data_IF_853966778369
#
_entry.id   IF_853966778369
#
_cell.length_a   1.000
_cell.length_b   1.000
_cell.length_c   1.000
_cell.angle_alpha   90.00
_cell.angle_beta   90.00
_cell.angle_gamma   90.00
#
_symmetry.space_group_name_H-M   'P 1'
#
loop_
_entity.id
_entity.type
_entity.pdbx_description
1 polymer ?
#
# COMPACT_ATOMS: atom_id res chain seq x y z
N UNK A 1 33.21 24.25 5.01
CA UNK A 1 33.42 22.98 5.44
C UNK A 1 32.60 21.60 4.70
N UNK A 2 33.78 21.15 3.89
CA UNK A 2 33.09 20.13 2.71
C UNK A 2 33.13 19.00 3.72
N UNK A 3 31.26 17.98 4.17
CA UNK A 3 31.68 16.65 4.41
C UNK A 3 31.33 15.98 3.47
N UNK A 4 32.35 15.36 3.15
CA UNK A 4 32.17 14.38 1.69
C UNK A 4 32.03 13.10 2.30
N UNK A 5 30.71 12.80 2.27
CA UNK A 5 30.18 11.19 2.33
C UNK A 5 30.45 10.51 1.48
N UNK A 6 31.65 9.26 1.59
CA UNK A 6 31.62 8.20 0.58
C UNK A 6 30.80 7.35 0.94
N UNK A 7 30.48 6.56 0.20
CA UNK A 7 29.69 5.49 0.29
C UNK A 7 31.17 4.68 -0.75
N UNK A 8 31.32 3.79 0.23
CA UNK A 8 32.41 2.34 -0.30
C UNK A 8 31.19 1.27 -0.49
N UNK A 9 31.54 1.18 -2.02
CA UNK A 9 30.98 -0.19 -2.38
C UNK A 9 31.98 -1.72 -2.24
N UNK A 10 31.63 -2.60 -1.21
CA UNK A 10 32.45 -3.61 -0.66
C UNK A 10 32.45 -4.30 -2.02
N UNK A 11 32.75 -4.22 -3.11
CA UNK A 11 33.17 -5.37 -3.70
C UNK A 11 34.08 -6.65 -3.21
N UNK A 12 33.06 -7.56 -2.63
CA UNK A 12 34.20 -8.72 -2.31
C UNK A 12 33.71 -9.67 -3.22
N UNK A 13 35.20 -10.01 -3.71
CA UNK A 13 35.22 -10.95 -4.64
C UNK A 13 35.34 -12.45 -3.76
N UNK A 14 34.69 -13.20 -3.31
CA UNK A 14 34.60 -14.63 -2.80
C UNK A 14 35.33 -15.48 -4.25
N UNK A 15 36.41 -16.49 -4.37
CA UNK A 15 36.63 -17.26 -4.66
C UNK A 15 35.93 -18.59 -4.76
N UNK A 16 35.12 -19.48 -5.91
CA UNK A 16 34.43 -20.77 -4.84
C UNK A 16 35.37 -22.07 -5.78
N UNK A 17 35.62 -22.51 -4.95
CA UNK A 17 36.14 -24.02 -5.22
C UNK A 17 34.87 -24.90 -5.63
N UNK A 18 34.72 -25.29 -6.64
CA UNK A 18 33.89 -26.60 -6.64
C UNK A 18 33.50 -27.66 -6.20
N UNK A 19 32.82 -27.76 -5.48
CA UNK A 19 31.80 -29.20 -5.04
C UNK A 19 30.48 -29.40 -5.90
N UNK A 20 30.42 -30.71 -5.92
CA UNK A 20 29.54 -31.50 -6.86
C UNK A 20 28.39 -30.68 -6.66
N UNK A 21 27.50 -29.80 -7.25
CA UNK A 21 26.31 -29.59 -7.16
C UNK A 21 24.99 -30.33 -7.17
N UNK A 22 24.47 -31.13 -6.12
CA UNK A 22 22.80 -31.37 -6.37
C UNK A 22 22.05 -30.35 -6.56
N UNK A 23 21.92 -29.91 -7.98
CA UNK A 23 21.40 -28.59 -8.13
C UNK A 23 19.85 -27.91 -7.21
N UNK A 24 20.22 -27.33 -6.70
CA UNK A 24 18.39 -27.19 -5.89
C UNK A 24 17.94 -26.21 -6.96
N UNK A 25 16.81 -25.84 -7.25
CA UNK A 25 16.45 -25.59 -8.58
C UNK A 25 16.61 -23.77 -8.86
N UNK A 26 17.20 -23.66 -9.94
CA UNK A 26 17.25 -21.99 -10.71
C UNK A 26 16.15 -21.25 -9.86
N UNK A 27 17.45 -20.24 -8.91
CA UNK A 27 16.57 -19.38 -8.08
C UNK A 27 15.62 -18.49 -8.79
N UNK A 28 14.61 -17.60 -8.53
CA UNK A 28 14.36 -16.87 -9.80
C UNK A 28 14.22 -15.71 -8.77
N UNK A 29 14.76 -14.12 -9.01
CA UNK A 29 14.50 -13.25 -8.16
C UNK A 29 13.53 -11.94 -9.69
N UNK A 30 12.60 -11.78 -8.54
CA UNK A 30 11.85 -10.64 -9.01
C UNK A 30 12.09 -9.49 -7.91
N UNK A 31 12.16 -8.16 -8.81
CA UNK A 31 12.42 -7.28 -8.28
C UNK A 31 11.30 -5.60 -9.01
N UNK A 32 10.78 -5.37 -8.42
CA UNK A 32 9.40 -4.08 -8.07
C UNK A 32 10.36 -3.13 -7.55
N UNK A 33 10.08 -1.37 -8.31
CA UNK A 33 10.47 -0.44 -7.80
C UNK A 33 9.18 0.95 -8.41
N UNK A 34 8.29 1.59 -7.11
CA UNK A 34 7.69 2.43 -7.98
C UNK A 34 7.81 3.83 -7.43
N UNK A 35 7.40 5.01 -8.00
CA UNK A 35 8.12 6.03 -6.40
C UNK A 35 6.95 6.05 -5.37
N UNK A 36 7.23 6.22 -4.71
CA UNK A 36 6.82 6.34 -3.23
C UNK A 36 5.18 7.20 -2.99
N UNK A 37 5.45 8.78 -3.44
CA UNK A 37 4.25 9.16 -3.40
C UNK A 37 4.17 10.43 -4.47
N UNK A 38 4.10 9.76 -5.76
CA UNK A 38 4.09 10.63 -6.94
C UNK A 38 3.18 11.99 -6.62
N UNK A 39 3.73 12.82 -7.00
CA UNK A 39 3.37 14.33 -7.46
C UNK A 39 2.46 15.12 -6.07
N UNK A 40 3.22 14.17 -4.45
CA UNK A 40 3.13 14.82 -3.19
C UNK A 40 3.66 16.39 -2.93
N UNK A 41 2.97 17.07 -2.92
CA UNK A 41 3.06 18.58 -2.47
C UNK A 41 2.31 19.38 -1.41
N UNK A 42 2.87 19.61 -0.33
CA UNK A 42 2.05 20.04 0.78
C UNK A 42 2.84 21.98 1.30
N UNK A 43 1.77 22.72 1.21
CA UNK A 43 1.92 24.27 1.48
C UNK A 43 1.48 24.26 2.94
N UNK A 44 1.95 24.59 4.59
CA UNK A 44 1.93 25.31 5.50
C UNK A 44 0.83 26.57 5.51
N UNK A 45 1.11 27.16 4.30
CA UNK A 45 0.45 28.66 4.27
C UNK A 45 1.23 29.21 4.92
N UNK A 46 0.73 30.41 5.69
CA UNK A 46 1.78 31.26 6.10
C UNK A 46 1.66 31.22 7.78
N UNK A 47 2.07 30.82 8.50
CA UNK A 47 2.77 30.03 9.96
C UNK A 47 3.64 31.41 10.88
N UNK A 48 3.29 31.68 12.04
CA UNK A 48 1.48 31.86 12.29
C UNK A 48 1.04 32.79 11.41
N UNK A 49 -0.24 32.64 11.18
CA UNK A 49 -1.90 33.17 10.68
C UNK A 49 -1.15 34.78 10.49
N UNK A 50 -1.53 34.98 11.34
CA UNK A 50 -1.08 36.35 12.53
C UNK A 50 -0.20 36.60 12.97
N UNK A 51 1.14 37.45 12.62
CA UNK A 51 2.63 38.27 12.94
C UNK A 51 3.57 38.71 12.85
N UNK A 52 4.52 39.05 13.22
CA UNK A 52 5.57 40.50 12.95
C UNK A 52 6.30 39.70 11.40
N UNK A 53 6.76 38.35 11.83
CA UNK A 53 7.44 37.33 11.06
C UNK A 53 6.40 36.17 10.67
N UNK A 54 6.67 35.69 9.99
CA UNK A 54 5.32 34.76 9.18
C UNK A 54 6.37 33.93 8.01
N UNK A 55 5.99 31.98 8.23
CA UNK A 55 7.04 31.79 6.52
C UNK A 55 5.89 30.51 6.55
N UNK A 56 5.91 30.35 4.92
CA UNK A 56 4.99 29.33 4.32
C UNK A 56 6.21 28.62 3.81
N UNK A 57 5.74 27.16 4.13
CA UNK A 57 6.99 25.88 3.89
C UNK A 57 5.85 25.11 2.95
N UNK A 58 6.60 24.91 2.01
CA UNK A 58 5.87 23.78 0.69
C UNK A 58 7.09 22.66 0.99
N UNK A 59 6.11 21.43 1.05
CA UNK A 59 7.22 20.24 1.49
C UNK A 59 6.55 19.35 -0.06
N UNK A 60 8.06 18.93 -0.19
CA UNK A 60 7.58 18.03 -1.83
C UNK A 60 8.18 16.52 -1.63
N UNK A 61 8.11 15.72 -1.97
CA UNK A 61 8.11 14.50 -1.20
C UNK A 61 8.19 14.00 -2.55
N UNK A 62 9.49 13.10 -2.48
CA UNK A 62 10.04 12.09 -3.72
C UNK A 62 10.76 10.96 -3.34
N UNK A 63 11.45 10.42 -4.02
CA UNK A 63 11.92 8.81 -3.90
C UNK A 63 11.14 7.61 -4.19
N UNK A 64 11.29 6.41 -3.57
CA UNK A 64 10.60 4.86 -4.17
C UNK A 64 10.37 3.80 -3.06
N UNK A 65 9.69 3.21 -3.40
CA UNK A 65 9.31 1.86 -2.54
C UNK A 65 9.95 0.94 -3.41
N UNK A 66 10.44 -0.12 -2.95
CA UNK A 66 11.21 -1.46 -3.54
C UNK A 66 10.38 -2.71 -2.97
N UNK A 67 10.26 -3.94 -3.67
CA UNK A 67 9.94 -4.58 -2.90
C UNK A 67 11.09 -6.23 -3.85
N UNK A 68 11.60 -6.77 -3.11
CA UNK A 68 12.88 -7.69 -3.53
C UNK A 68 12.08 -8.69 -3.26
N UNK A 69 11.60 -9.90 -4.25
CA UNK A 69 11.55 -11.10 -3.59
C UNK A 69 12.21 -12.33 -4.56
N UNK A 70 12.25 -13.56 -3.87
CA UNK A 70 12.60 -14.50 -4.53
C UNK A 70 11.80 -16.11 -4.60
N UNK A 71 12.12 -16.86 -5.52
CA UNK A 71 11.37 -17.83 -5.62
C UNK A 71 12.24 -19.29 -6.07
N UNK A 72 11.77 -20.57 -6.22
CA UNK A 72 12.58 -21.76 -6.69
C UNK A 72 11.37 -22.03 -7.64
N UNK A 73 11.71 -22.74 -8.97
CA UNK A 73 11.43 -23.54 -9.50
C UNK A 73 10.65 -24.87 -8.71
N UNK A 74 9.25 -25.33 -8.70
CA UNK A 74 8.95 -26.41 -8.36
C UNK A 74 7.43 -27.10 -9.02
N UNK A 75 8.14 -27.48 -10.47
CA UNK A 75 7.40 -28.25 -11.19
C UNK A 75 6.97 -27.77 -12.33
N UNK A 76 5.51 -27.20 -12.49
CA UNK A 76 4.77 -26.22 -12.92
C UNK A 76 4.24 -24.80 -12.18
N UNK A 77 5.48 -24.30 -10.46
CA UNK A 77 5.02 -23.49 -9.79
C UNK A 77 6.35 -23.03 -9.17
N UNK A 78 6.04 -21.68 -8.83
CA UNK A 78 7.17 -21.45 -8.01
C UNK A 78 6.62 -20.97 -6.57
N UNK A 79 7.85 -22.24 -6.21
CA UNK A 79 7.58 -22.09 -4.47
C UNK A 79 8.21 -21.07 -3.79
N UNK A 80 7.97 -19.89 -3.24
CA UNK A 80 8.61 -18.63 -1.94
C UNK A 80 9.79 -19.21 -1.63
N UNK A 81 11.12 -18.59 -1.77
CA UNK A 81 12.28 -18.84 -1.03
C UNK A 81 12.03 -18.23 0.89
N UNK A 82 11.58 -18.94 1.75
CA UNK A 82 11.15 -18.02 2.83
C UNK A 82 12.53 -16.85 3.01
N UNK A 83 11.80 -16.13 4.09
CA UNK A 83 12.55 -14.97 4.22
C UNK A 83 13.41 -14.11 3.07
N UNK A 84 13.26 -14.57 1.74
CA UNK A 84 14.02 -13.51 0.65
C UNK A 84 13.31 -12.25 0.04
N UNK A 85 12.02 -12.17 1.18
CA UNK A 85 11.05 -10.84 0.21
C UNK A 85 11.68 -9.92 1.55
N UNK A 86 12.00 -9.08 0.95
CA UNK A 86 12.55 -7.64 1.06
C UNK A 86 11.22 -6.45 0.88
N UNK A 87 10.50 -5.19 1.94
CA UNK A 87 9.53 -4.30 1.58
C UNK A 87 10.71 -2.88 2.27
N UNK A 88 11.21 -2.57 1.07
CA UNK A 88 11.78 -1.15 1.41
C UNK A 88 11.08 -0.14 0.75
N UNK A 89 11.18 1.41 1.82
CA UNK A 89 11.21 2.85 1.77
C UNK A 89 12.27 3.43 1.92
N UNK A 90 12.33 4.28 0.54
CA UNK A 90 13.53 5.15 0.55
C UNK A 90 13.04 6.72 0.12
N UNK A 91 12.38 7.87 0.94
CA UNK A 91 11.25 8.45 1.13
C UNK A 91 12.29 9.89 1.53
N UNK A 92 12.35 10.96 0.56
CA UNK A 92 12.69 12.25 0.80
C UNK A 92 11.42 13.45 0.94
N UNK A 93 12.03 14.18 2.00
CA UNK A 93 10.76 15.47 1.69
C UNK A 93 12.17 16.28 2.08
N UNK A 94 12.05 17.23 0.63
CA UNK A 94 12.44 18.87 0.16
C UNK A 94 11.54 19.83 0.55
N UNK A 95 12.14 20.79 1.34
CA UNK A 95 11.76 21.87 1.63
C UNK A 95 12.05 23.05 0.79
N UNK A 96 10.97 23.67 0.62
CA UNK A 96 10.69 24.87 -0.16
C UNK A 96 10.25 26.15 1.11
N UNK A 97 10.18 27.58 0.57
CA UNK A 97 9.52 28.31 1.49
C UNK A 97 9.67 30.14 1.35
N UNK A 98 8.96 30.48 1.82
CA UNK A 98 9.05 32.48 1.67
C UNK A 98 9.00 32.66 3.37
N UNK A 99 9.48 33.38 3.48
CA UNK A 99 9.66 34.70 4.57
C UNK A 99 8.87 35.90 4.61
N UNK A 100 8.01 35.85 5.79
CA UNK A 100 7.19 37.54 5.07
C UNK A 100 7.56 37.94 6.98
N UNK A 101 8.37 39.04 6.47
CA UNK A 101 8.44 39.83 7.93
C UNK A 101 7.90 41.44 7.62
N UNK A 102 6.71 42.14 8.51
CA UNK A 102 6.75 43.15 8.56
C UNK A 102 6.63 43.96 10.22
N UNK A 103 7.71 44.46 9.81
CA UNK A 103 8.50 45.31 10.97
C UNK A 103 8.63 46.68 10.50
N UNK A 104 8.82 47.91 11.76
CA UNK A 104 8.92 49.31 11.29
C UNK A 104 10.53 49.13 10.60
N UNK A 105 11.20 48.10 11.02
CA UNK A 105 13.15 48.76 10.61
C UNK A 105 13.09 48.22 8.94
N UNK A 106 12.43 47.19 8.88
CA UNK A 106 12.33 46.70 7.07
C UNK A 106 11.08 45.69 7.64
N UNK A 107 10.54 46.01 6.15
CA UNK A 107 9.45 44.86 5.33
C UNK A 107 9.96 44.06 4.61
N UNK A 108 10.14 42.15 4.79
CA UNK A 108 10.71 41.62 3.77
C UNK A 108 9.51 40.12 3.25
N UNK A 109 9.41 40.06 1.92
CA UNK A 109 8.87 39.51 1.27
C UNK A 109 9.41 38.59 0.12
N UNK A 110 9.69 37.34 0.56
CA UNK A 110 10.70 36.71 -0.21
C UNK A 110 11.12 35.24 0.29
N UNK A 111 12.27 34.67 -1.03
CA UNK A 111 12.30 32.85 0.28
C UNK A 111 13.49 32.81 0.47
N UNK A 112 13.17 31.90 1.20
CA UNK A 112 13.95 31.94 2.34
C UNK A 112 15.32 30.58 1.25
N UNK A 113 16.58 31.29 1.17
CA UNK A 113 17.46 30.45 1.11
C UNK A 113 18.44 29.69 1.53
N UNK A 114 18.50 28.25 0.85
CA UNK A 114 19.29 27.25 1.54
C UNK A 114 17.92 26.26 1.81
N UNK A 115 17.03 26.65 1.87
CA UNK A 115 16.06 25.76 2.23
C UNK A 115 15.36 24.60 1.46
N UNK A 116 15.87 24.89 0.07
CA UNK A 116 15.78 23.69 -0.86
C UNK A 116 17.09 22.79 -0.77
N UNK A 117 18.14 23.54 0.39
CA UNK A 117 18.83 21.72 0.46
C UNK A 117 19.08 21.32 1.42
N UNK A 118 18.04 20.85 2.29
CA UNK A 118 17.02 20.44 3.18
C UNK A 118 16.44 19.53 2.82
N UNK A 119 16.68 18.16 2.73
CA UNK A 119 16.28 17.10 3.14
C UNK A 119 16.09 16.10 3.98
N UNK A 120 14.92 15.61 4.12
CA UNK A 120 14.11 14.79 5.64
C UNK A 120 13.90 12.79 4.52
N UNK A 121 15.25 12.49 4.96
CA UNK A 121 15.34 10.90 4.48
C UNK A 121 14.32 10.12 5.33
N UNK A 122 13.72 9.70 5.02
CA UNK A 122 12.54 9.08 5.73
C UNK A 122 12.99 6.94 4.90
N UNK A 123 14.03 6.46 5.63
CA UNK A 123 14.17 5.40 4.87
C UNK A 123 13.64 4.17 5.77
N UNK A 124 13.39 3.29 5.68
CA UNK A 124 13.06 1.67 6.12
C UNK A 124 12.83 0.75 5.46
N UNK A 125 13.34 -0.55 5.88
CA UNK A 125 12.90 -1.72 5.38
C UNK A 125 12.78 -2.75 6.41
N UNK A 126 11.84 -4.15 5.86
CA UNK A 126 11.28 -5.10 6.72
C UNK A 126 11.63 -6.24 5.68
N UNK A 127 11.86 -7.62 6.18
CA UNK A 127 11.98 -9.00 5.68
C UNK A 127 9.99 -9.92 5.34
N UNK A 128 9.91 -10.03 4.32
CA UNK A 128 8.70 -11.38 4.35
C UNK A 128 8.78 -12.44 3.78
N UNK A 129 7.88 -12.95 3.52
CA UNK A 129 8.23 -14.43 3.28
C UNK A 129 7.59 -14.33 1.39
N UNK A 130 8.46 -14.37 0.10
CA UNK A 130 7.71 -14.33 -0.92
C UNK A 130 6.11 -14.92 -1.14
N UNK A 131 5.86 -14.01 -2.17
CA UNK A 131 4.44 -14.80 -2.40
C UNK A 131 2.97 -14.71 -1.69
N UNK A 132 3.26 -13.88 -0.54
CA UNK A 132 2.40 -13.45 0.41
C UNK A 132 0.86 -13.72 0.12
N UNK A 133 0.29 -15.33 0.04
CA UNK A 133 -0.58 -15.76 -0.06
C UNK A 133 -1.65 -15.51 0.52
N UNK A 134 -3.04 -15.89 0.37
CA UNK A 134 -4.75 -15.52 1.38
C UNK A 134 -4.54 -14.57 2.37
N UNK A 135 -4.33 -13.35 1.38
CA UNK A 135 -4.48 -12.15 1.58
C UNK A 135 -3.18 -11.40 2.96
N UNK A 136 -2.50 -12.38 2.96
CA UNK A 136 -1.04 -11.87 3.63
C UNK A 136 -0.82 -10.46 3.14
N UNK A 137 -0.23 -9.58 3.62
CA UNK A 137 0.34 -8.37 3.26
C UNK A 137 1.54 -8.11 3.92
N UNK A 138 2.85 -7.71 3.84
CA UNK A 138 4.10 -7.08 4.54
C UNK A 138 3.78 -5.56 4.82
N UNK A 139 4.21 -5.43 5.65
CA UNK A 139 3.75 -3.84 6.43
C UNK A 139 5.01 -3.58 7.32
N UNK A 140 5.65 -2.32 6.67
CA UNK A 140 6.81 -1.85 7.19
C UNK A 140 6.22 -0.37 7.72
N UNK A 141 6.14 -0.23 9.00
CA UNK A 141 6.00 1.24 10.02
C UNK A 141 7.43 1.37 10.35
N UNK A 142 7.55 2.96 9.78
CA UNK A 142 8.88 3.85 9.64
C UNK A 142 8.66 5.22 10.57
N UNK A 143 8.96 4.57 12.16
CA UNK A 143 9.06 5.70 12.84
C UNK A 143 9.92 7.10 12.27
N UNK A 144 9.89 8.39 12.13
CA UNK A 144 10.65 9.12 12.03
C UNK A 144 11.33 9.86 13.51
N UNK A 145 12.79 9.64 13.84
CA UNK A 145 12.76 9.93 15.11
C UNK A 145 12.94 11.27 14.68
N UNK A 146 12.60 12.33 16.48
CA UNK A 146 12.78 13.64 16.63
C UNK A 146 14.36 14.32 15.81
N UNK A 147 14.41 15.09 14.75
CA UNK A 147 15.56 15.47 14.60
C UNK A 147 15.45 16.99 14.44
N UNK A 148 16.54 17.85 14.85
CA UNK A 148 16.88 19.17 14.54
C UNK A 148 17.69 19.36 13.23
N UNK A 149 16.97 19.78 12.23
CA UNK A 149 17.54 20.10 11.06
C UNK A 149 18.13 21.78 11.08
N UNK A 150 19.21 21.80 10.30
CA UNK A 150 20.47 22.51 10.16
C UNK A 150 20.01 24.05 10.52
N UNK A 151 20.17 24.54 11.15
CA UNK A 151 19.66 26.44 11.17
C UNK A 151 19.83 26.68 9.27
N UNK A 152 18.51 27.44 9.43
CA UNK A 152 18.21 27.95 7.52
C UNK A 152 18.38 29.51 7.78
N UNK A 153 19.25 30.13 7.10
CA UNK A 153 19.39 31.69 7.07
C UNK A 153 18.19 32.30 6.41
N UNK A 154 17.95 33.15 7.12
CA UNK A 154 16.80 34.19 6.90
C UNK A 154 17.02 34.92 5.49
N UNK A 155 18.17 34.60 4.56
CA UNK A 155 19.11 35.83 3.71
C UNK A 155 19.08 37.01 3.83
N UNK A 156 17.87 37.92 3.50
CA UNK A 156 17.82 39.50 3.46
C UNK A 156 17.70 39.78 5.01
N UNK A 157 16.58 38.80 6.13
CA UNK A 157 16.37 39.51 6.80
C UNK A 157 18.00 38.60 8.08
N UNK A 158 18.16 39.34 8.93
CA UNK A 158 19.32 38.68 10.09
C UNK A 158 19.00 37.91 10.75
N UNK A 159 19.27 36.33 11.06
CA UNK A 159 18.57 35.48 11.46
C UNK A 159 18.61 33.83 10.89
N UNK A 160 18.12 33.00 11.75
CA UNK A 160 17.89 31.68 11.25
C UNK A 160 16.10 31.18 11.65
N UNK A 161 15.78 30.36 10.59
CA UNK A 161 15.05 29.56 10.84
C UNK A 161 15.37 28.39 11.35
N UNK A 162 14.63 27.61 12.25
CA UNK A 162 15.55 26.34 12.89
C UNK A 162 13.95 25.74 12.58
N UNK A 163 14.23 24.19 12.22
CA UNK A 163 13.08 23.73 12.24
C UNK A 163 13.42 22.55 12.80
N UNK A 164 12.59 21.74 13.68
CA UNK A 164 12.45 20.17 14.15
C UNK A 164 11.18 19.30 13.73
N UNK A 165 11.67 17.80 13.12
CA UNK A 165 10.59 17.00 13.31
C UNK A 165 10.59 16.56 14.66
N UNK A 166 9.22 16.24 14.83
CA UNK A 166 8.89 16.22 16.17
C UNK A 166 8.59 14.54 16.28
N UNK A 167 8.74 14.00 17.16
CA UNK A 167 8.85 12.50 17.97
C UNK A 167 7.11 12.25 17.17
N UNK A 168 6.30 10.94 17.00
CA UNK A 168 5.15 11.17 16.52
C UNK A 168 4.92 11.11 14.95
N UNK A 169 6.55 11.59 14.43
CA UNK A 169 6.21 10.96 13.18
C UNK A 169 6.24 9.81 12.60
N UNK A 170 5.33 9.04 11.38
CA UNK A 170 5.37 7.65 11.24
C UNK A 170 4.86 7.48 9.72
N UNK A 171 5.59 6.75 8.85
CA UNK A 171 4.97 6.29 7.51
C UNK A 171 4.89 4.52 7.83
N UNK A 172 3.88 4.59 7.40
CA UNK A 172 3.16 3.18 7.21
C UNK A 172 3.04 2.87 6.12
N UNK A 173 4.28 1.41 5.22
CA UNK A 173 4.14 1.18 3.81
C UNK A 173 3.45 -0.56 3.94
N UNK A 174 2.46 -0.68 3.03
CA UNK A 174 2.00 -2.18 3.27
C UNK A 174 2.32 -2.40 1.92
N UNK A 175 2.59 -3.81 1.54
CA UNK A 175 2.41 -4.73 0.09
C UNK A 175 2.24 -5.63 -0.11
N UNK A 176 1.08 -5.90 -0.37
CA UNK A 176 0.11 -6.86 -1.12
C UNK A 176 0.80 -7.53 -2.52
N UNK A 177 1.62 -9.07 -2.33
CA UNK A 177 1.78 -9.66 -3.95
C UNK A 177 1.28 -10.57 -4.36
N UNK A 178 1.32 -10.41 -5.44
CA UNK A 178 0.68 -11.89 -6.34
C UNK A 178 1.57 -12.39 -6.97
N UNK A 179 1.72 -14.29 -7.58
CA UNK A 179 2.18 -14.43 -8.57
C UNK A 179 1.64 -14.61 -9.92
N UNK A 180 1.71 -13.77 -10.78
CA UNK A 180 0.68 -13.64 -12.09
C UNK A 180 0.88 -14.99 -13.18
N UNK A 181 2.25 -15.79 -13.77
CA UNK A 181 1.87 -16.33 -14.41
C UNK A 181 3.44 -17.23 -14.93
N UNK A 182 3.30 -18.10 -14.87
CA UNK A 182 4.36 -18.94 -15.29
C UNK A 182 4.12 -19.59 -16.72
N UNK A 183 4.85 -18.86 -17.82
CA UNK A 183 4.58 -18.85 -19.47
C UNK A 183 5.75 -18.93 -19.95
N UNK A 184 5.91 -20.10 -21.38
CA UNK A 184 6.89 -19.52 -22.47
C UNK A 184 8.38 -19.36 -21.33
N UNK A 185 8.34 -20.11 -20.70
CA UNK A 185 9.69 -20.37 -19.76
C UNK A 185 9.73 -18.77 -19.08
N UNK A 186 8.67 -18.10 -18.69
CA UNK A 186 9.36 -16.54 -17.71
C UNK A 186 8.46 -17.02 -16.90
N UNK A 187 8.28 -16.29 -15.70
CA UNK A 187 7.82 -15.59 -14.61
C UNK A 187 7.39 -14.64 -14.46
N UNK A 188 6.10 -13.96 -13.85
CA UNK A 188 5.52 -12.58 -13.67
C UNK A 188 5.11 -12.60 -11.98
N UNK A 189 5.75 -11.40 -11.55
CA UNK A 189 5.41 -11.27 -10.30
C UNK A 189 4.21 -9.82 -10.34
N UNK A 190 3.42 -9.90 -9.62
CA UNK A 190 2.73 -8.55 -9.45
C UNK A 190 2.25 -8.20 -7.95
N UNK A 191 2.03 -7.18 -7.67
CA UNK A 191 2.00 -6.42 -6.48
C UNK A 191 1.50 -4.77 -5.87
N UNK A 192 0.92 -4.54 -4.76
CA UNK A 192 0.35 -3.31 -4.81
C UNK A 192 0.97 -2.61 -3.35
N UNK A 193 1.31 -1.49 -3.23
CA UNK A 193 1.89 -0.78 -1.93
C UNK A 193 0.76 -0.16 -2.06
N UNK A 194 -0.05 -0.05 -0.43
CA UNK A 194 -0.37 1.07 0.17
C UNK A 194 0.85 2.09 0.95
N UNK A 195 0.69 3.49 1.34
CA UNK A 195 1.39 4.18 0.97
C UNK A 195 0.64 5.34 2.12
N UNK A 196 1.22 5.57 3.76
CA UNK A 196 0.08 6.57 4.59
C UNK A 196 0.88 7.53 5.57
N UNK A 197 0.83 8.34 6.18
CA UNK A 197 1.47 8.70 7.16
C UNK A 197 1.54 10.08 7.52
N UNK A 198 2.12 10.35 8.59
CA UNK A 198 2.18 12.06 9.20
C UNK A 198 3.67 12.41 9.80
N UNK A 199 3.84 13.58 8.63
CA UNK A 199 4.88 14.40 9.25
C UNK A 199 4.53 15.23 10.20
N UNK A 200 5.21 15.55 11.10
CA UNK A 200 5.02 16.51 12.79
C UNK A 200 5.86 17.27 13.16
N UNK A 201 6.11 18.54 12.56
CA UNK A 201 6.89 19.49 12.46
C UNK A 201 7.00 20.36 13.37
N UNK A 202 8.03 21.13 14.08
CA UNK A 202 7.79 23.03 15.03
C UNK A 202 8.86 23.38 14.30
N UNK A 203 9.14 24.90 14.36
CA UNK A 203 9.74 25.83 14.25
C UNK A 203 9.94 26.81 14.62
N UNK A 204 11.35 27.34 14.56
CA UNK A 204 11.29 28.82 15.78
C UNK A 204 12.27 29.66 14.59
N UNK A 205 11.14 31.10 14.54
CA UNK A 205 12.29 31.77 13.59
C UNK A 205 12.83 32.81 14.63
N UNK A 206 14.50 32.35 14.82
CA UNK A 206 15.41 33.58 15.28
C UNK A 206 15.92 34.25 15.03
N UNK A 207 15.75 35.87 14.90
CA UNK A 207 15.89 37.25 14.38
C UNK A 207 17.49 37.62 15.41
N UNK A 208 18.53 38.03 14.82
CA UNK A 208 19.58 38.63 15.02
C UNK A 208 19.59 39.94 15.15
N UNK A 209 19.01 40.57 15.78
CA UNK A 209 18.87 42.20 15.88
C UNK A 209 20.09 42.36 16.73
N UNK A 210 20.72 44.27 16.74
CA UNK A 210 21.57 44.44 17.45
C UNK A 210 20.75 44.66 18.98
N UNK A 211 21.83 44.14 19.77
CA UNK A 211 21.35 44.34 21.13
C UNK A 211 20.58 45.56 21.84
N UNK A 212 19.38 45.68 22.38
CA UNK A 212 18.86 44.34 23.20
C UNK A 212 17.51 43.62 22.40
N UNK A 213 17.38 44.56 20.89
CA UNK A 213 16.57 43.71 19.95
C UNK A 213 16.50 42.33 19.57
N UNK A 214 17.00 41.27 20.41
CA UNK A 214 17.11 40.07 19.63
C UNK A 214 15.76 39.65 20.02
N UNK A 215 14.96 38.66 19.04
CA UNK A 215 13.79 37.68 18.93
C UNK A 215 13.91 36.31 18.86
N UNK A 216 12.63 36.17 19.51
CA UNK A 216 12.48 34.31 19.08
C UNK A 216 10.76 34.42 18.52
N UNK A 217 10.59 33.73 17.49
CA UNK A 217 9.53 33.32 17.40
C UNK A 217 9.20 32.21 17.34
N UNK A 218 8.78 31.67 17.68
CA UNK A 218 8.26 29.63 18.22
C UNK A 218 7.20 29.69 17.26
N UNK A 219 6.80 29.14 16.18
CA UNK A 219 5.93 28.57 14.97
C UNK A 219 5.37 27.37 15.73
N UNK A 220 3.89 27.25 15.75
CA UNK A 220 2.84 26.54 16.09
C UNK A 220 3.67 25.03 15.54
N UNK A 221 3.56 24.08 16.60
CA UNK A 221 3.73 22.94 15.60
C UNK A 221 2.30 22.53 14.80
N UNK A 222 2.84 22.00 13.34
CA UNK A 222 2.00 21.80 12.42
C UNK A 222 2.30 20.51 11.98
N UNK A 223 1.34 19.73 10.97
CA UNK A 223 1.25 18.48 10.39
C UNK A 223 1.24 18.44 8.98
N UNK A 224 2.05 17.59 8.65
CA UNK A 224 1.71 17.39 6.90
C UNK A 224 1.72 16.12 6.92
N UNK A 225 0.39 15.75 6.68
CA UNK A 225 -0.27 14.81 5.88
C UNK A 225 0.33 14.00 5.12
N UNK A 226 0.46 12.74 4.54
CA UNK A 226 1.06 11.69 3.57
C UNK A 226 -0.18 11.27 3.54
N UNK A 227 -1.30 11.42 2.32
CA UNK A 227 -2.80 10.87 1.94
C UNK A 227 -1.92 9.16 1.80
N UNK A 228 -3.06 8.36 2.30
CA UNK A 228 -2.72 7.17 1.95
C UNK A 228 -3.19 6.82 0.30
N UNK A 229 -2.64 6.22 -0.29
CA UNK A 229 -2.59 5.81 -1.81
C UNK A 229 -2.10 4.31 -2.03
N UNK A 230 -2.44 3.59 -2.59
CA UNK A 230 -2.47 2.52 -2.83
C UNK A 230 -2.23 2.04 -4.93
N UNK A 231 -0.66 1.56 -4.71
CA UNK A 231 -0.13 1.86 -6.06
C UNK A 231 0.24 0.49 -6.52
N UNK A 232 0.04 0.07 -7.89
CA UNK A 232 0.75 -1.13 -8.31
C UNK A 232 2.18 -1.27 -8.68
N UNK A 233 3.42 -2.11 -8.19
CA UNK A 233 4.29 -2.05 -8.21
C UNK A 233 4.82 -2.87 -9.71
N UNK A 234 5.54 -2.44 -10.87
CA UNK A 234 5.85 -3.25 -12.04
C UNK A 234 6.87 -3.96 -11.77
N UNK A 235 6.87 -5.17 -12.05
CA UNK A 235 7.89 -6.52 -12.08
C UNK A 235 7.94 -6.63 -13.50
N UNK A 236 9.37 -6.92 -13.87
CA UNK A 236 9.80 -7.30 -15.07
C UNK A 236 9.34 -8.85 -15.32
N UNK A 237 9.04 -9.70 -16.52
CA UNK A 237 9.03 -10.82 -16.33
C UNK A 237 10.53 -11.56 -16.52
N UNK A 238 10.43 -12.48 -15.62
CA UNK A 238 11.89 -13.31 -15.56
C UNK A 238 12.16 -14.62 -16.14
N UNK A 239 13.12 -15.09 -16.54
CA UNK A 239 13.52 -16.21 -16.79
C UNK A 239 13.16 -17.03 -16.14
N UNK A 240 12.51 -18.16 -16.27
CA UNK A 240 11.89 -19.25 -15.46
C UNK A 240 12.81 -20.46 -16.04
N UNK A 241 13.83 -21.17 -16.28
CA UNK A 241 14.05 -22.38 -16.88
C UNK A 241 13.77 -23.50 -16.20
N UNK A 242 13.63 -24.56 -16.56
CA UNK A 242 12.54 -25.19 -15.59
C UNK A 242 11.28 -25.47 -15.03
N UNK A 243 11.05 -24.41 -15.27
CA UNK A 243 9.31 -24.31 -15.24
C UNK A 243 8.39 -24.46 -16.79
N UNK A 244 7.35 -25.82 -16.17
CA UNK A 244 6.69 -26.24 -17.18
C UNK A 244 5.54 -25.12 -17.42
N UNK A 245 5.51 -24.94 -18.58
CA UNK A 245 4.14 -23.90 -18.95
C UNK A 245 3.05 -24.38 -17.98
N UNK A 246 2.64 -23.52 -17.08
CA UNK A 246 1.65 -23.74 -15.85
C UNK A 246 0.57 -22.53 -16.94
N UNK A 247 -0.58 -23.09 -16.32
CA UNK A 247 -1.74 -22.32 -16.81
C UNK A 247 -1.68 -20.76 -15.82
N UNK A 248 -2.56 -19.86 -16.69
CA UNK A 248 -2.78 -18.46 -16.02
C UNK A 248 -3.29 -18.59 -14.18
N UNK A 249 -2.38 -18.12 -13.44
CA UNK A 249 -2.91 -18.47 -11.99
C UNK A 249 -2.25 -19.84 -11.73
N UNK A 250 -1.54 -20.01 -11.95
CA UNK A 250 -1.16 -22.18 -11.78
C UNK A 250 -0.53 -21.60 -10.39
N UNK A 251 -0.20 -21.02 -9.12
CA UNK A 251 -0.27 -21.87 -8.20
C UNK A 251 1.56 -21.37 -7.76
N UNK A 252 2.03 -20.22 -6.89
CA UNK A 252 3.08 -20.03 -6.21
C UNK A 252 2.24 -21.01 -4.95
N UNK A 253 3.21 -21.45 -5.00
CA UNK A 253 3.35 -22.29 -3.16
C UNK A 253 4.11 -21.07 -2.07
N UNK A 254 3.14 -21.09 -1.12
CA UNK A 254 3.64 -20.33 -0.05
C UNK A 254 5.08 -21.14 0.64
N UNK A 255 6.03 -19.89 1.02
CA UNK A 255 6.91 -20.89 1.63
C UNK A 255 7.20 -21.87 2.46
N UNK A 256 7.58 -23.22 1.96
CA UNK A 256 7.62 -24.68 3.26
C UNK A 256 8.85 -24.01 4.27
N UNK A 257 8.84 -23.53 5.43
CA UNK A 257 9.48 -23.35 6.27
C UNK A 257 10.40 -24.35 6.56
N UNK A 258 11.48 -24.64 6.04
CA UNK A 258 11.97 -25.63 5.90
C UNK A 258 12.89 -25.85 7.31
N UNK A 259 12.56 -26.79 8.63
CA UNK A 259 12.79 -27.12 9.88
C UNK A 259 12.37 -28.22 10.14
N UNK A 260 12.56 -29.35 9.49
CA UNK A 260 12.68 -30.34 10.13
C UNK A 260 13.00 -32.00 9.03
N UNK A 261 14.14 -32.38 10.18
CA UNK A 261 15.16 -33.50 9.92
C UNK A 261 14.02 -34.63 9.20
N UNK A 262 14.50 -35.45 8.42
CA UNK A 262 14.35 -36.74 7.46
C UNK A 262 14.53 -37.51 8.30
N UNK A 263 12.83 -38.07 8.79
CA UNK A 263 12.63 -39.24 9.65
C UNK A 263 12.50 -40.59 9.05
N UNK A 264 13.13 -41.56 8.33
CA UNK A 264 12.86 -42.79 8.07
C UNK A 264 12.29 -43.80 8.54
N UNK A 265 10.90 -44.10 7.78
CA UNK A 265 10.42 -45.68 7.77
C UNK A 265 10.01 -45.92 9.24
N UNK A 266 8.38 -45.88 9.17
CA UNK A 266 7.71 -47.12 9.62
C UNK A 266 6.25 -47.18 9.29
N UNK A 267 5.85 -48.39 8.91
CA UNK A 267 4.45 -48.65 8.66
C UNK A 267 3.71 -49.31 9.61
N UNK A 268 2.27 -49.17 9.86
CA UNK A 268 1.50 -50.04 10.49
C UNK A 268 0.39 -49.11 10.77
N UNK A 269 -0.66 -49.87 10.16
CA UNK A 269 -1.96 -50.19 10.64
C UNK A 269 -2.92 -49.20 11.67
N UNK A 270 -4.22 -48.88 11.24
CA UNK A 270 -5.81 -48.90 11.82
C UNK A 270 -6.04 -48.70 12.92
N UNK A 271 -6.69 -47.55 13.15
CA UNK A 271 -7.33 -47.34 14.47
C UNK A 271 -8.66 -46.43 14.00
N UNK A 272 -9.93 -46.37 13.51
CA UNK A 272 -11.03 -45.72 13.36
C UNK A 272 -11.02 -45.08 14.51
N UNK A 273 -11.68 -43.76 14.56
CA UNK A 273 -12.32 -43.43 15.63
C UNK A 273 -13.46 -41.90 14.92
N UNK A 274 -14.78 -42.77 15.33
CA UNK A 274 -15.91 -41.18 14.98
C UNK A 274 -15.55 -39.94 15.66
N UNK A 275 -15.31 -38.99 14.75
CA UNK A 275 -15.20 -38.07 15.53
C UNK A 275 -16.41 -36.61 14.91
N UNK A 276 -17.32 -36.35 15.75
CA UNK A 276 -18.11 -35.29 15.56
C UNK A 276 -17.92 -34.43 14.34
N UNK A 277 -18.69 -34.15 12.60
CA UNK A 277 -18.59 -33.33 12.00
C UNK A 277 -18.90 -31.70 12.37
N UNK A 278 -17.74 -31.29 12.95
CA UNK A 278 -17.23 -29.73 12.94
C UNK A 278 -17.17 -29.46 11.55
N UNK A 279 -18.56 -28.51 11.05
CA UNK A 279 -18.04 -27.98 9.41
C UNK A 279 -16.89 -27.49 9.65
N UNK A 280 -16.04 -26.88 8.70
CA UNK A 280 -15.24 -25.84 8.58
C UNK A 280 -15.72 -24.89 8.92
N UNK A 281 -15.09 -23.53 9.52
CA UNK A 281 -15.95 -22.21 9.50
C UNK A 281 -15.78 -21.99 7.84
N UNK A 282 -16.63 -21.70 7.49
CA UNK A 282 -16.46 -20.85 6.43
C UNK A 282 -15.76 -19.70 5.92
N UNK A 283 -14.57 -19.76 5.19
CA UNK A 283 -13.98 -18.58 5.42
C UNK A 283 -14.15 -17.28 4.01
N UNK A 284 -15.58 -17.16 4.34
CA UNK A 284 -16.33 -16.00 3.48
C UNK A 284 -15.86 -14.55 4.09
N UNK A 285 -15.61 -14.04 3.60
CA UNK A 285 -14.97 -12.54 3.76
C UNK A 285 -15.35 -11.55 3.06
N UNK A 286 -15.70 -10.01 3.71
CA UNK A 286 -15.68 -9.02 3.05
C UNK A 286 -15.95 -7.89 3.74
N UNK A 287 -15.00 -7.06 3.39
CA UNK A 287 -14.69 -5.43 3.57
C UNK A 287 -15.28 -4.66 2.93
N UNK A 288 -16.59 -3.50 3.78
CA UNK A 288 -17.06 -2.90 3.36
C UNK A 288 -17.20 -1.17 3.62
N UNK A 289 -16.58 -0.24 2.74
CA UNK A 289 -16.14 0.92 2.49
C UNK A 289 -17.38 2.09 2.24
N UNK A 290 -18.24 2.82 2.87
CA UNK A 290 -19.37 3.77 2.57
C UNK A 290 -18.57 5.24 3.09
N UNK A 291 -18.20 5.87 1.75
CA UNK A 291 -17.65 7.76 1.92
C UNK A 291 -16.81 7.70 2.99
N UNK A 292 -15.52 6.13 2.89
CA UNK A 292 -14.96 5.90 4.05
C UNK A 292 -15.09 5.54 5.46
N UNK A 293 -16.20 4.88 5.84
CA UNK A 293 -16.70 4.37 6.96
C UNK A 293 -16.61 3.23 6.73
N UNK A 294 -16.23 2.12 7.45
CA UNK A 294 -16.20 0.44 7.67
C UNK A 294 -17.71 0.61 8.04
N UNK A 295 -18.37 -0.68 7.22
CA UNK A 295 -19.88 -0.97 7.48
C UNK A 295 -19.51 -2.72 7.95
N UNK A 296 -20.26 -2.77 8.77
CA UNK A 296 -20.60 -4.28 9.85
C UNK A 296 -21.03 -5.22 8.75
N UNK A 297 -20.16 -6.43 8.45
CA UNK A 297 -21.13 -6.96 6.88
C UNK A 297 -21.36 -8.33 7.78
N UNK A 298 -22.95 -8.78 7.88
CA UNK A 298 -23.56 -9.66 8.39
C UNK A 298 -24.19 -10.93 7.97
N UNK A 299 -23.91 -10.51 6.88
CA UNK A 299 -24.08 -11.90 6.16
C UNK A 299 -23.84 -11.98 4.30
N UNK A 300 -23.96 -13.21 3.81
CA UNK A 300 -22.99 -13.64 2.60
C UNK A 300 -24.48 -14.08 2.00
N UNK A 301 -24.99 -14.16 0.63
CA UNK A 301 -25.56 -14.76 -0.04
C UNK A 301 -25.11 -14.87 -1.66
N UNK A 302 -24.36 -16.02 -2.07
CA UNK A 302 -23.86 -15.67 -3.72
C UNK A 302 -25.22 -17.00 -4.52
N UNK A 303 -25.07 -17.06 -5.48
CA UNK A 303 -25.64 -17.84 -6.08
C UNK A 303 -25.57 -17.64 -7.57
N UNK A 304 -25.06 -18.88 -8.65
CA UNK A 304 -25.04 -18.63 -10.17
C UNK A 304 -26.69 -18.07 -10.77
N UNK A 305 -26.44 -17.27 -11.71
CA UNK A 305 -27.83 -16.99 -12.27
C UNK A 305 -27.21 -17.38 -13.68
N UNK A 306 -28.27 -16.99 -14.68
CA UNK A 306 -28.17 -17.87 -16.16
C UNK A 306 -27.00 -17.39 -16.85
N UNK A 307 -26.44 -15.93 -16.90
CA UNK A 307 -25.17 -14.70 -17.18
C UNK A 307 -24.35 -15.40 -16.55
N UNK A 308 -24.04 -15.84 -14.94
CA UNK A 308 -23.12 -15.27 -14.44
C UNK A 308 -23.53 -15.72 -12.67
N UNK A 309 -22.70 -14.80 -12.05
CA UNK A 309 -22.64 -15.18 -10.26
C UNK A 309 -23.50 -14.18 -9.49
N UNK A 310 -24.27 -13.62 -9.01
CA UNK A 310 -24.87 -12.76 -7.90
C UNK A 310 -23.99 -12.84 -6.97
N UNK A 311 -23.33 -12.16 -5.43
CA UNK A 311 -23.73 -12.20 -4.56
C UNK A 311 -24.49 -10.34 -3.31
N UNK A 312 -25.16 -11.52 -2.87
CA UNK A 312 -25.01 -10.27 -2.16
C UNK A 312 -25.08 -10.18 -0.30
N UNK A 313 -24.19 -8.94 -0.36
CA UNK A 313 -23.81 -8.46 1.09
C UNK A 313 -24.73 -7.65 1.96
N UNK A 314 -25.23 -8.30 3.27
CA UNK A 314 -25.90 -7.87 3.91
C UNK A 314 -24.89 -6.82 5.36
N UNK A 315 -25.19 -5.64 5.11
CA UNK A 315 -24.61 -4.74 6.25
C UNK A 315 -25.40 -4.68 7.26
N UNK A 316 -24.95 -4.35 8.61
CA UNK A 316 -25.60 -4.24 10.37
C UNK A 316 -25.54 -2.83 10.05
N UNK A 317 -26.89 -2.13 10.00
CA UNK A 317 -26.98 -1.16 10.11
C UNK A 317 -28.48 -0.85 11.19
N UNK A 318 -28.50 -0.13 12.02
CA UNK A 318 -29.56 -0.10 13.38
C UNK A 318 -31.01 0.18 12.24
N UNK A 319 -31.69 -1.28 12.46
CA UNK A 319 -33.29 -0.78 12.27
C UNK A 319 -33.30 -0.76 10.23
N UNK A 320 -32.64 -1.14 9.58
CA UNK A 320 -32.33 -1.31 8.38
C UNK A 320 -31.93 -2.66 7.75
N UNK A 321 -32.36 -3.06 6.50
CA UNK A 321 -32.12 -4.19 5.48
C UNK A 321 -31.24 -3.57 4.54
N UNK A 322 -30.24 -3.17 4.61
CA UNK A 322 -29.22 -2.64 3.96
C UNK A 322 -28.50 -3.39 2.83
N UNK A 323 -28.58 -3.99 1.44
CA UNK A 323 -27.87 -4.98 0.76
C UNK A 323 -26.81 -3.94 0.01
N UNK A 324 -25.61 -4.90 -0.15
CA UNK A 324 -25.08 -4.68 -1.61
C UNK A 324 -25.22 -5.79 -2.26
N UNK A 325 -25.39 -5.59 -3.75
CA UNK A 325 -25.46 -6.42 -5.14
C UNK A 325 -24.41 -6.40 -5.83
N UNK A 326 -23.45 -7.63 -6.00
CA UNK A 326 -22.71 -7.14 -6.99
C UNK A 326 -23.13 -8.76 -7.88
N UNK A 327 -23.41 -8.25 -9.23
CA UNK A 327 -23.65 -9.21 -10.15
C UNK A 327 -22.53 -9.04 -11.25
N UNK A 328 -21.30 -10.26 -11.29
CA UNK A 328 -21.19 -10.60 -12.10
C UNK A 328 -20.87 -11.64 -13.30
N UNK A 329 -20.69 -11.52 -14.61
CA UNK A 329 -20.73 -12.42 -15.73
C UNK A 329 -19.58 -12.71 -16.32
N UNK A 330 -17.95 -11.87 -15.92
CA UNK A 330 -16.90 -12.38 -16.47
C UNK A 330 -15.46 -11.60 -15.67
N UNK A 331 -14.81 -12.46 -15.49
CA UNK A 331 -13.40 -11.61 -14.70
C UNK A 331 -12.77 -10.24 -15.52
N UNK A 332 -12.16 -9.46 -14.82
CA UNK A 332 -12.00 -7.91 -15.15
C UNK A 332 -12.37 -6.47 -15.09
N UNK A 333 -12.05 -5.66 -15.14
CA UNK A 333 -12.51 -4.76 -14.87
C UNK A 333 -13.67 -3.90 -14.85
N UNK A 334 -14.53 -5.14 -15.32
CA UNK A 334 -16.39 -4.16 -15.36
C UNK A 334 -16.33 -2.79 -16.67
N UNK A 335 -15.53 -2.17 -17.37
CA UNK A 335 -15.75 -1.12 -17.68
C UNK A 335 -16.18 -1.28 -19.45
N UNK A 336 -16.78 -2.58 -19.53
CA UNK A 336 -17.63 -2.95 -21.22
C UNK A 336 -19.25 -2.91 -21.02
N UNK A 337 -19.59 -2.46 -22.07
CA UNK A 337 -21.13 -2.79 -21.90
C UNK A 337 -21.52 -4.18 -21.75
N UNK A 338 -23.02 -3.35 -20.78
CA UNK A 338 -23.40 -5.16 -20.83
C UNK A 338 -22.25 -6.28 -18.75
N UNK A 339 -21.22 -5.92 -18.75
CA UNK A 339 -20.66 -6.26 -18.24
C UNK A 339 -20.96 -6.38 -16.53
N UNK A 340 -19.81 -6.32 -15.38
CA UNK A 340 -20.30 -6.54 -14.28
C UNK A 340 -21.20 -5.55 -13.21
N UNK A 341 -22.00 -5.61 -12.65
CA UNK A 341 -22.78 -4.60 -12.09
C UNK A 341 -22.33 -4.61 -10.85
N UNK A 342 -22.38 -3.34 -9.55
CA UNK A 342 -22.54 -3.09 -8.47
C UNK A 342 -23.94 -2.01 -7.85
N UNK A 343 -24.84 -3.06 -6.90
CA UNK A 343 -26.12 -1.96 -6.63
C UNK A 343 -26.12 -1.74 -5.38
N UNK A 344 -26.61 -1.06 -5.06
CA UNK A 344 -26.06 -0.54 -3.40
C UNK A 344 -27.79 -0.19 -2.83
N UNK A 345 -28.74 -1.10 -1.82
CA UNK A 345 -29.66 -0.38 -1.66
C UNK A 345 -29.44 -0.04 0.04
N UNK A 346 -29.30 1.49 -0.06
CA UNK A 346 -29.46 1.95 1.36
C UNK A 346 -30.79 1.80 2.21
N UNK A 347 -31.37 1.44 3.51
CA UNK A 347 -32.28 1.54 4.23
C UNK A 347 -33.32 2.47 3.75
N UNK A 348 -34.46 2.67 3.39
CA UNK A 348 -35.68 3.54 3.39
C UNK A 348 -35.31 4.35 1.93
N UNK A 349 -34.36 4.21 1.44
CA UNK A 349 -33.95 5.23 -0.03
C UNK A 349 -34.08 4.48 -1.33
N UNK A 350 -33.75 4.94 -2.26
CA UNK A 350 -33.67 4.46 -3.64
C UNK A 350 -32.64 3.36 -3.96
N UNK A 351 -32.77 2.63 -4.71
CA UNK A 351 -31.37 1.54 -5.22
C UNK A 351 -30.70 2.74 -6.30
N UNK A 352 -29.23 2.39 -5.47
CA UNK A 352 -28.12 3.67 -5.94
C UNK A 352 -27.06 2.34 -6.95
N UNK A 353 -26.81 2.93 -8.28
CA UNK A 353 -26.24 1.55 -9.16
C UNK A 353 -25.01 2.47 -9.31
N UNK A 354 -24.07 1.98 -9.63
CA UNK A 354 -22.89 2.22 -10.16
C UNK A 354 -23.10 3.16 -11.99
N UNK A 355 -22.72 4.15 -11.74
CA UNK A 355 -22.79 5.16 -12.89
C UNK A 355 -22.26 4.45 -14.01
N UNK A 356 -23.25 3.96 -15.21
CA UNK A 356 -22.72 3.97 -16.41
C UNK A 356 -21.35 3.79 -17.20
N UNK A 357 -20.03 3.46 -15.42
CA UNK A 357 -19.03 2.63 -16.24
C UNK A 357 -18.72 2.00 -15.03
N UNK A 358 -18.97 0.80 -14.86
CA UNK A 358 -18.31 0.15 -13.65
C UNK A 358 -16.50 -0.19 -13.68
N UNK A 359 -16.01 0.91 -13.94
CA UNK A 359 -14.56 1.18 -14.14
C UNK A 359 -13.81 0.96 -13.09
N UNK A 360 -14.48 0.72 -11.80
CA UNK A 360 -14.26 0.63 -10.23
C UNK A 360 -14.38 -1.06 -9.61
N UNK A 361 -14.86 -2.02 -10.66
CA UNK A 361 -15.26 -3.41 -10.47
C UNK A 361 -14.47 -4.43 -11.12
N UNK A 362 -13.39 -4.99 -10.04
CA UNK A 362 -12.78 -5.62 -10.61
C UNK A 362 -12.66 -7.02 -10.21
N UNK A 363 -13.02 -8.23 -10.82
CA UNK A 363 -13.69 -9.45 -10.60
C UNK A 363 -12.40 -10.19 -10.82
N UNK A 364 -11.57 -10.72 -10.01
CA UNK A 364 -10.58 -11.79 -10.29
C UNK A 364 -10.92 -12.97 -10.57
N UNK A 365 -11.45 -13.55 -9.58
CA UNK A 365 -12.22 -15.15 -9.71
C UNK A 365 -13.41 -15.18 -9.75
N UNK A 366 -13.81 -15.94 -11.08
CA UNK A 366 -15.01 -16.17 -11.11
C UNK A 366 -15.86 -17.08 -11.15
N UNK A 367 -16.72 -18.07 -9.78
CA UNK A 367 -16.86 -19.16 -10.31
C UNK A 367 -18.01 -19.76 -11.35
N UNK A 368 -17.33 -21.01 -11.37
CA UNK A 368 -18.62 -21.98 -12.33
C UNK A 368 -19.11 -22.61 -11.44
N UNK A 369 -18.85 -23.53 -10.65
CA UNK A 369 -19.33 -24.81 -9.94
C UNK A 369 -19.42 -24.42 -8.21
N UNK A 370 -20.62 -24.51 -7.88
CA UNK A 370 -20.72 -24.51 -5.94
C UNK A 370 -19.05 -25.06 -5.73
N UNK A 371 -19.11 -24.56 -5.02
CA UNK A 371 -17.81 -24.25 -3.96
C UNK A 371 -16.26 -23.80 -4.30
N UNK A 372 -16.44 -22.87 -5.28
CA UNK A 372 -15.57 -22.30 -5.71
C UNK A 372 -15.98 -20.72 -5.45
N UNK A 373 -14.17 -20.03 -5.39
CA UNK A 373 -14.20 -18.69 -4.77
C UNK A 373 -14.73 -17.45 -5.84
N UNK A 374 -15.61 -16.64 -5.36
CA UNK A 374 -15.97 -15.42 -6.11
C UNK A 374 -15.40 -13.98 -5.17
N UNK A 375 -14.16 -13.62 -5.86
CA UNK A 375 -13.42 -12.98 -5.56
C UNK A 375 -13.39 -10.95 -6.14
N UNK A 376 -13.20 -10.04 -5.13
CA UNK A 376 -12.88 -9.15 -6.17
C UNK A 376 -12.85 -7.88 -5.48
N UNK A 377 -12.60 -6.43 -6.08
CA UNK A 377 -13.07 -5.45 -5.44
C UNK A 377 -13.82 -4.21 -6.46
N UNK A 378 -14.06 -3.40 -5.65
CA UNK A 378 -15.12 -2.26 -6.05
C UNK A 378 -14.52 -0.95 -5.61
N UNK A 379 -13.98 -0.29 -6.43
CA UNK A 379 -13.36 1.23 -5.86
C UNK A 379 -14.50 1.76 -7.16
N UNK A 380 -15.43 2.62 -6.27
CA UNK A 380 -16.15 4.09 -7.13
C UNK A 380 -17.42 4.24 -6.74
N UNK A 381 -18.34 5.29 -7.33
CA UNK A 381 -19.56 6.11 -7.11
C UNK A 381 -20.73 5.31 -7.36
N UNK A 382 -21.67 5.02 -6.49
CA UNK A 382 -22.82 4.76 -7.03
C UNK A 382 -24.04 5.65 -6.68
N UNK A 383 -24.90 5.91 -7.76
CA UNK A 383 -25.73 7.42 -7.45
C UNK A 383 -27.45 6.50 -7.97
N UNK A 384 -28.48 7.07 -8.15
CA UNK A 384 -29.96 6.95 -8.05
C UNK A 384 -30.10 6.95 -9.45
N UNK A 385 -30.80 6.43 -9.79
CA UNK A 385 -31.21 6.13 -11.57
C UNK A 385 -32.06 7.63 -12.08
N UNK A 386 -32.26 7.81 -10.67
CA UNK A 386 -32.99 9.33 -11.18
C UNK A 386 -32.87 10.47 -11.25
N UNK A 387 -31.39 10.75 -11.31
CA UNK A 387 -30.77 12.01 -11.60
C UNK A 387 -30.46 12.37 -10.31
N UNK A 388 -30.71 11.90 -9.15
CA UNK A 388 -30.51 12.79 -8.02
C UNK A 388 -28.98 12.72 -7.80
N UNK A 389 -28.42 13.98 -6.60
CA UNK A 389 -26.97 14.13 -7.02
C UNK A 389 -26.40 13.76 -5.66
N UNK A 390 -27.25 12.64 -4.80
CA UNK A 390 -26.74 11.95 -4.33
C UNK A 390 -25.95 10.82 -4.56
N UNK A 391 -24.62 11.13 -4.59
CA UNK A 391 -23.51 10.12 -4.88
C UNK A 391 -23.11 9.44 -3.86
N UNK A 392 -22.89 7.53 -3.66
CA UNK A 392 -21.95 7.63 -2.60
C UNK A 392 -20.79 6.76 -2.88
N UNK A 393 -19.97 7.13 -2.41
CA UNK A 393 -18.01 6.37 -2.81
C UNK A 393 -17.92 5.56 -1.61
N UNK A 394 -17.54 4.25 -2.45
CA UNK A 394 -17.73 2.82 -2.24
C UNK A 394 -16.60 1.83 -2.34
N UNK A 395 -15.88 1.63 -1.58
CA UNK A 395 -14.30 1.09 -1.29
C UNK A 395 -15.06 -0.73 -0.97
N UNK A 396 -15.18 -1.71 -1.74
CA UNK A 396 -15.63 -3.06 -1.67
C UNK A 396 -14.44 -3.97 -1.90
N UNK A 397 -14.28 -4.81 -0.62
CA UNK A 397 -13.53 -6.02 -0.99
C UNK A 397 -14.26 -7.41 -0.45
N UNK A 398 -14.01 -8.29 -1.53
CA UNK A 398 -14.93 -9.57 -1.27
C UNK A 398 -14.32 -10.71 -1.92
N UNK A 399 -14.12 -11.82 -1.15
CA UNK A 399 -13.78 -13.43 -1.26
C UNK A 399 -14.79 -13.97 -0.65
N UNK A 400 -15.58 -14.85 -1.32
CA UNK A 400 -16.72 -15.83 -0.74
C UNK A 400 -16.49 -16.82 -1.53
N UNK A 401 -16.80 -18.30 -0.95
CA UNK A 401 -17.14 -19.39 -1.52
C UNK A 401 -18.74 -19.60 -1.95
N UNK A 402 -19.11 -19.90 -3.02
CA UNK A 402 -19.75 -19.75 -3.83
C UNK A 402 -20.73 -21.07 -3.37
N UNK A 403 -22.18 -20.64 -2.17
CA UNK A 403 -22.91 -21.56 -1.96
C UNK A 403 -23.41 -22.39 -2.58
N UNK A 404 -23.90 -23.65 -2.24
CA UNK A 404 -24.91 -24.46 -2.91
C UNK A 404 -26.40 -23.92 -2.91
N UNK A 405 -26.76 -23.71 -4.28
CA UNK A 405 -28.01 -23.19 -3.88
C UNK A 405 -29.33 -23.48 -3.12
#
# INVERSE_FOLDING_TARGET
MKRLTWFASVLAAVGYFGCSSDDPGAQIAFHGEAPAVPGFSYDTGLIPASGPAQVSLKLVAGGNVSVDAKGTAAGSKIAGVGGSGKLALDLHLKLEGTLKVASTLKNYDGPIPGLANIDVPIVGSTAFDPFLLDGQAASLPVAIPETKLPDIPLGGVPGSLRLTVVSGSQVQVKFGGRCMSVAGGSATYAGDTTISGSLVMKGEIALTLPAPLNKSIELAQFTVPIPEGTRALPFAAVSSPGVSDGQEGGGCGGATGDGGTADDGSTTSDGGTAGDGGKPPSNNHATVKINGVDEAVTGFTSFASGSGVVLVIKLARPGATTDLVINANRRGTGCEVGGNTVTYRPDGDYQLFATSATCGLNIAVLPTKPGERFAGTFLGAVGAVNGSSAYKQMDVTFDVELGRP
#
